data_IF_259173180149
#
_entry.id   IF_259173180149
#
_cell.length_a   1.000
_cell.length_b   1.000
_cell.length_c   1.000
_cell.angle_alpha   90.00
_cell.angle_beta   90.00
_cell.angle_gamma   90.00
#
_symmetry.space_group_name_H-M   'P 1'
#
loop_
_entity.id
_entity.type
_entity.pdbx_description
1 polymer ?
#
# COMPACT_ATOMS: atom_id res chain seq x y z
N UNK A 1 -9.85 -13.92 -6.35
CA UNK A 1 -9.33 -13.55 -5.99
C UNK A 1 -8.90 -11.61 -6.95
N UNK A 2 -8.64 -10.60 -5.92
CA UNK A 2 -8.11 -9.82 -6.32
C UNK A 2 -7.17 -9.06 -6.16
N UNK A 3 -6.20 -7.84 -6.85
CA UNK A 3 -5.15 -8.22 -7.22
C UNK A 3 -4.31 -6.26 -7.25
N UNK A 4 -3.63 -5.94 -6.35
CA UNK A 4 -3.26 -4.41 -6.70
C UNK A 4 -1.76 -4.26 -6.64
N UNK A 5 -1.38 -3.29 -7.08
CA UNK A 5 -0.32 -2.75 -7.33
C UNK A 5 0.34 -1.34 -7.07
N UNK A 6 1.61 -1.28 -5.94
CA UNK A 6 2.19 -0.11 -5.84
C UNK A 6 3.30 0.09 -6.01
N UNK A 7 3.80 1.04 -6.60
CA UNK A 7 5.10 1.58 -7.22
C UNK A 7 5.48 3.21 -6.85
N UNK A 8 6.44 3.12 -6.40
CA UNK A 8 7.02 4.50 -6.53
C UNK A 8 6.96 5.70 -7.49
N UNK A 9 7.10 4.71 -8.60
CA UNK A 9 6.68 6.05 -9.98
C UNK A 9 5.21 5.58 -10.21
N UNK A 10 4.32 5.11 -9.68
CA UNK A 10 2.61 5.25 -9.91
C UNK A 10 2.30 6.80 -9.83
N UNK A 11 0.73 6.39 -9.21
CA UNK A 11 -0.41 7.55 -9.41
C UNK A 11 -1.33 6.73 -8.47
N UNK A 12 -2.18 8.04 -7.52
CA UNK A 12 -2.91 7.86 -6.86
C UNK A 12 -4.36 7.78 -7.52
N UNK A 13 -4.36 8.45 -8.74
CA UNK A 13 -5.44 8.56 -9.25
C UNK A 13 -5.62 7.43 -10.46
N UNK A 14 -4.51 6.61 -10.43
CA UNK A 14 -4.43 4.66 -11.41
C UNK A 14 -5.62 3.98 -10.41
N UNK A 15 -5.63 3.04 -11.03
CA UNK A 15 -6.64 2.40 -11.35
C UNK A 15 -5.96 0.62 -9.88
N UNK A 16 -4.52 1.02 -10.43
CA UNK A 16 -3.83 -0.23 -9.12
C UNK A 16 -3.43 -1.43 -9.71
N UNK A 17 -3.34 -1.57 -11.20
CA UNK A 17 -3.16 -2.41 -11.96
C UNK A 17 -1.66 -2.82 -12.61
N UNK A 18 -0.69 -3.66 -12.88
CA UNK A 18 0.38 -3.77 -12.81
C UNK A 18 1.06 -2.53 -14.07
N UNK A 19 0.21 -2.13 -14.80
CA UNK A 19 0.27 -1.28 -15.93
C UNK A 19 0.15 0.44 -15.27
N UNK A 20 -1.08 0.43 -14.53
CA UNK A 20 -1.43 1.78 -13.88
C UNK A 20 -1.35 1.53 -12.00
N UNK A 21 -0.23 1.06 -11.54
CA UNK A 21 -0.22 0.97 -10.17
C UNK A 21 -0.48 2.31 -9.43
N UNK A 22 -0.87 1.75 -7.97
CA UNK A 22 -0.81 3.42 -6.81
C UNK A 22 0.41 4.15 -6.60
N UNK A 23 0.24 4.75 -5.85
CA UNK A 23 1.69 5.60 -5.57
C UNK A 23 2.05 4.75 -4.02
N UNK A 24 0.69 5.45 -3.14
CA UNK A 24 0.96 4.96 -1.75
C UNK A 24 0.23 3.80 -1.19
N UNK A 25 0.20 3.52 -0.26
CA UNK A 25 0.08 2.22 0.23
C UNK A 25 -1.55 2.68 1.22
N UNK A 26 -1.71 3.99 1.38
CA UNK A 26 -2.96 4.97 1.60
C UNK A 26 -4.10 4.19 0.89
N UNK A 27 -3.74 4.86 -0.63
CA UNK A 27 -4.66 4.31 -1.45
C UNK A 27 -4.60 3.33 -2.02
N UNK A 28 -4.14 2.28 -1.74
CA UNK A 28 -3.92 0.80 -2.11
C UNK A 28 -5.31 0.17 -0.89
N UNK A 29 -5.01 0.71 0.49
CA UNK A 29 -5.85 0.64 1.73
C UNK A 29 -7.48 1.21 1.13
N UNK A 30 -7.75 2.37 0.49
CA UNK A 30 -8.81 2.61 0.50
C UNK A 30 -9.10 2.23 -0.69
N UNK A 31 -8.65 1.61 -1.95
CA UNK A 31 -9.41 0.98 -2.93
C UNK A 31 -9.93 -0.60 -2.48
N UNK A 32 -8.76 -1.36 -1.86
CA UNK A 32 -9.49 -2.22 -0.42
C UNK A 32 -10.82 -2.04 0.07
N UNK A 33 -11.09 -1.29 1.00
CA UNK A 33 -12.01 -0.57 1.62
C UNK A 33 -13.51 -0.39 0.31
N UNK A 34 -12.98 0.02 -0.31
CA UNK A 34 -14.24 0.19 -1.57
C UNK A 34 -14.35 -0.91 -2.49
N UNK A 35 -13.51 -1.59 -2.60
CA UNK A 35 -13.65 -2.73 -3.20
C UNK A 35 -15.03 -4.08 -2.52
N UNK A 36 -13.90 -4.00 -0.81
CA UNK A 36 -14.80 -4.82 -0.03
C UNK A 36 -16.32 -4.09 0.55
N UNK A 37 -16.28 -3.28 0.47
CA UNK A 37 -17.98 -2.38 1.44
C UNK A 37 -18.58 -2.27 -0.07
N UNK A 38 -18.52 -2.66 -1.31
CA UNK A 38 -19.60 -2.12 -2.65
C UNK A 38 -20.00 -3.62 -3.06
N UNK A 39 -19.68 -5.00 -2.38
CA UNK A 39 -20.01 -6.18 -2.55
C UNK A 39 -20.84 -6.91 -1.49
N UNK A 40 -21.73 -8.19 -2.26
CA UNK A 40 -22.51 -8.77 -1.31
C UNK A 40 -21.76 -9.89 -0.77
N UNK A 41 -22.01 -10.17 0.08
CA UNK A 41 -20.92 -11.72 0.57
C UNK A 41 -21.18 -12.89 -0.21
N UNK A 42 -21.62 -13.28 -1.41
CA UNK A 42 -21.29 -14.04 -2.19
C UNK A 42 -20.60 -14.06 -3.21
N UNK A 43 -20.53 -11.77 -3.34
CA UNK A 43 -19.48 -11.69 -4.46
C UNK A 43 -18.00 -11.31 -3.93
N UNK A 44 -18.01 -11.00 -2.45
CA UNK A 44 -16.80 -11.03 -1.54
C UNK A 44 -15.45 -11.86 -1.90
N UNK A 45 -14.20 -11.40 -2.48
CA UNK A 45 -13.34 -11.92 -2.73
C UNK A 45 -12.42 -12.80 -1.59
N UNK A 46 -12.15 -13.93 -1.46
CA UNK A 46 -11.89 -15.02 -0.26
C UNK A 46 -10.34 -14.43 -0.36
N UNK A 47 -9.62 -13.66 -1.24
CA UNK A 47 -8.16 -13.00 -1.21
C UNK A 47 -8.06 -11.79 -1.95
N UNK A 48 -7.19 -10.54 -0.98
CA UNK A 48 -6.65 -9.41 -1.90
C UNK A 48 -5.53 -9.42 -1.68
N UNK A 49 -4.63 -9.62 -2.57
CA UNK A 49 -3.16 -9.30 -2.42
C UNK A 49 -2.22 -7.80 -2.93
N UNK A 50 -1.78 -7.06 -2.40
CA UNK A 50 -1.11 -6.23 -2.73
C UNK A 50 0.47 -6.26 -3.14
N UNK A 51 1.00 -5.95 -4.15
CA UNK A 51 2.38 -5.87 -4.62
C UNK A 51 2.87 -4.81 -4.41
N UNK A 52 4.29 -4.52 -3.83
CA UNK A 52 4.87 -3.13 -3.58
C UNK A 52 5.96 -4.04 -4.20
N UNK A 53 6.01 -2.50 -5.08
CA UNK A 53 7.71 -3.11 -6.17
C UNK A 53 8.53 -2.47 -5.42
N UNK A 54 9.87 -2.72 -6.00
CA UNK A 54 11.01 -2.59 -4.83
C UNK A 54 11.18 -1.52 -4.88
N UNK A 55 11.76 -0.96 -3.43
CA UNK A 55 12.12 0.46 -3.50
C UNK A 55 11.19 1.03 -1.78
N UNK A 56 11.23 2.30 -1.40
CA UNK A 56 10.77 2.89 -0.19
C UNK A 56 9.95 3.14 -0.07
N UNK A 57 8.68 3.00 0.22
CA UNK A 57 7.19 3.83 0.07
C UNK A 57 7.50 4.47 1.02
N UNK A 58 7.33 5.77 1.52
CA UNK A 58 7.46 6.58 3.04
C UNK A 58 6.14 6.79 2.99
N UNK A 59 5.64 7.03 4.18
CA UNK A 59 4.19 7.08 5.07
C UNK A 59 4.21 8.25 5.95
N UNK A 60 3.36 9.15 5.99
CA UNK A 60 3.36 10.35 6.71
C UNK A 60 2.53 10.43 7.50
N UNK A 61 1.52 8.79 7.94
CA UNK A 61 0.16 8.77 8.52
C UNK A 61 0.06 7.26 8.95
N UNK A 62 -0.45 7.22 9.91
CA UNK A 62 -0.25 5.28 10.30
C UNK A 62 -1.53 4.66 9.65
N UNK A 63 -1.28 3.38 8.52
CA UNK A 63 -2.23 3.12 8.05
C UNK A 63 -2.65 2.02 8.96
N UNK A 64 -4.02 2.34 8.95
CA UNK A 64 -5.05 1.75 9.63
C UNK A 64 -5.91 0.54 8.82
N UNK A 65 -5.69 -1.16 9.51
CA UNK A 65 -6.56 -1.85 8.74
C UNK A 65 -7.64 -2.77 10.03
N UNK A 66 -9.00 -2.36 10.40
CA UNK A 66 -9.21 -3.53 11.01
C UNK A 66 -10.44 -4.16 10.52
N UNK A 67 -10.96 -5.00 11.34
CA UNK A 67 -11.43 -6.28 10.53
C UNK A 67 -12.76 -5.71 10.45
N UNK A 68 -13.04 -4.90 11.74
CA UNK A 68 -14.66 -4.68 11.94
C UNK A 68 -15.49 -3.62 10.42
N UNK A 69 -14.21 -3.02 10.14
CA UNK A 69 -14.29 -2.03 9.00
C UNK A 69 -14.33 -2.51 7.70
N UNK A 70 -13.89 -3.78 7.29
CA UNK A 70 -13.49 -4.22 6.24
C UNK A 70 -14.14 -6.08 6.00
N UNK A 71 -15.35 -6.18 7.20
CA UNK A 71 -15.94 -7.50 7.50
C UNK A 71 -14.87 -8.70 6.92
N UNK A 72 -13.98 -8.42 7.78
CA UNK A 72 -12.99 -9.61 6.98
C UNK A 72 -13.02 -10.86 7.55
N UNK A 73 -13.72 -11.57 7.95
CA UNK A 73 -14.01 -12.64 7.56
C UNK A 73 -13.72 -13.85 7.12
N UNK A 74 -14.62 -13.35 6.16
CA UNK A 74 -14.32 -14.74 4.80
C UNK A 74 -13.16 -13.92 4.03
N UNK A 75 -12.13 -12.72 4.09
CA UNK A 75 -11.32 -12.14 3.28
C UNK A 75 -10.12 -12.02 4.24
N UNK A 76 -8.81 -12.68 3.09
CA UNK A 76 -7.48 -12.39 3.84
C UNK A 76 -6.92 -11.33 2.94
N UNK A 77 -6.24 -10.35 3.57
CA UNK A 77 -5.43 -9.37 3.41
C UNK A 77 -4.01 -9.74 3.29
N UNK A 78 -3.34 -9.39 2.13
CA UNK A 78 -1.73 -9.58 1.69
C UNK A 78 -0.87 -8.62 1.44
N UNK A 79 -0.10 -8.41 2.26
CA UNK A 79 0.77 -7.20 1.50
C UNK A 79 2.43 -7.49 1.41
N UNK A 80 2.47 -7.78 0.43
CA UNK A 80 4.32 -8.57 -0.08
C UNK A 80 4.51 -8.05 -1.25
N UNK A 81 6.18 -7.83 -1.29
CA UNK A 81 6.71 -7.65 -2.33
C UNK A 81 6.53 -8.28 -3.41
N UNK A 82 7.12 -8.09 -4.82
CA UNK A 82 7.30 -8.85 -6.15
C UNK A 82 8.33 -9.88 -5.75
N UNK A 83 8.12 -11.04 -6.46
CA UNK A 83 8.86 -12.29 -5.89
C UNK A 83 10.71 -11.26 -6.59
N UNK A 84 11.92 -11.60 -5.66
CA UNK A 84 12.79 -11.27 -5.72
C UNK A 84 13.19 -9.37 -5.22
N UNK A 85 11.94 -9.06 -5.16
CA UNK A 85 12.25 -7.37 -4.69
C UNK A 85 11.87 -7.10 -3.04
N UNK A 86 12.72 -6.21 -2.69
CA UNK A 86 12.63 -5.66 -1.40
C UNK A 86 11.85 -4.65 -1.56
N UNK A 87 10.82 -4.14 -0.59
CA UNK A 87 10.06 -3.34 -0.85
C UNK A 87 9.76 -2.80 1.10
N UNK A 88 10.23 -1.78 0.88
CA UNK A 88 9.99 -0.96 2.58
C UNK A 88 9.21 0.23 2.53
N UNK A 89 8.40 -0.02 3.50
CA UNK A 89 7.43 0.72 3.97
C UNK A 89 8.11 1.78 5.41
N UNK A 90 8.17 2.88 5.13
CA UNK A 90 8.83 3.88 5.35
C UNK A 90 8.59 5.33 6.93
N UNK A 91 8.16 5.22 7.89
CA UNK A 91 7.35 6.45 8.76
C UNK A 91 8.32 7.56 8.97
N UNK A 92 9.79 7.47 8.10
CA UNK A 92 10.87 7.90 8.51
C UNK A 92 11.01 9.12 7.60
N UNK A 93 11.70 10.44 7.87
CA UNK A 93 11.40 11.67 7.08
C UNK A 93 13.67 11.28 6.72
N UNK A 94 14.49 11.60 5.44
CA UNK A 94 15.36 11.64 5.09
C UNK A 94 16.05 13.46 5.78
N UNK A 95 17.05 13.22 6.80
CA UNK A 95 17.36 14.07 7.09
C UNK A 95 18.41 14.80 5.94
N UNK A 96 18.60 16.00 5.42
CA UNK A 96 19.40 16.49 4.20
C UNK A 96 19.70 17.66 4.62
N UNK A 97 21.04 17.84 3.93
CA UNK A 97 21.40 19.74 4.41
C UNK A 97 22.09 20.05 5.76
N UNK A 98 23.07 18.11 5.58
CA UNK A 98 24.78 18.83 7.09
C UNK A 98 25.03 19.84 6.19
N UNK A 99 25.14 20.65 7.65
CA UNK A 99 26.90 22.07 7.28
C UNK A 99 27.66 21.34 8.87
N UNK A 100 28.93 21.42 8.33
CA UNK A 100 30.67 21.78 9.54
C UNK A 100 29.97 22.54 10.24
N UNK A 101 29.62 22.42 11.52
CA UNK A 101 29.97 23.37 12.38
C UNK A 101 30.96 24.21 11.95
N UNK A 102 31.35 25.62 12.36
CA UNK A 102 32.71 26.56 11.99
C UNK A 102 32.78 26.46 13.88
N UNK A 103 32.52 26.01 14.59
CA UNK A 103 32.85 26.39 15.74
C UNK A 103 34.22 25.34 16.63
N UNK A 104 35.11 24.91 15.41
CA UNK A 104 36.24 23.74 15.59
C UNK A 104 37.05 23.97 14.84
#
# INVERSE_FOLDING_TARGET
MSTFYISQYGADNHVGTIDSPFKSVKRAVEAIRELLKNVTANDKPEEVTVYLSAGVHSITETITIRSEDLNLDTCKITFKANAGEYAVISGGAKVTGWERDASN
#
